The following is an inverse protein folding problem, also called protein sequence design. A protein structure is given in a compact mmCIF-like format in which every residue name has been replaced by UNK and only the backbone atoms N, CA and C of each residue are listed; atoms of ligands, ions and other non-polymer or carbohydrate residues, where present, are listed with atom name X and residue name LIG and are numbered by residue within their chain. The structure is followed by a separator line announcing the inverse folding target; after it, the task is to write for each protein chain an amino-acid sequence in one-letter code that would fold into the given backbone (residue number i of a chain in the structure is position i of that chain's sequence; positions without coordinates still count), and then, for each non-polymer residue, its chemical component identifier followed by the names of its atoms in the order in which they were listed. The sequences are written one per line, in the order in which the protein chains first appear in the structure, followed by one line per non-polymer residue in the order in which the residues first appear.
data_IF_137776958396
#
_entry.id   IF_137776958396
#
_cell.length_a   1.000
_cell.length_b   1.000
_cell.length_c   1.000
_cell.angle_alpha   90.00
_cell.angle_beta   90.00
_cell.angle_gamma   90.00
#
_symmetry.space_group_name_H-M   'P 1'
#
loop_
_entity.id
_entity.type
_entity.pdbx_description
1 polymer ?
#
# COMPACT_ATOMS: atom_id res chain seq x y z
N UNK A 1 -39.16 36.29 39.03
CA UNK A 1 -38.74 36.49 37.74
C UNK A 1 -37.61 35.32 37.27
N UNK A 2 -37.68 34.09 37.92
CA UNK A 2 -36.50 32.92 37.65
C UNK A 2 -36.70 32.02 36.77
N UNK A 3 -37.92 31.50 36.10
CA UNK A 3 -38.23 30.75 34.87
C UNK A 3 -37.89 31.13 33.75
N UNK A 4 -38.38 31.84 32.85
CA UNK A 4 -38.13 32.74 31.97
C UNK A 4 -36.72 32.97 31.33
N UNK A 5 -35.99 33.38 32.14
CA UNK A 5 -34.52 33.44 31.85
C UNK A 5 -33.93 32.16 32.11
N UNK A 6 -34.33 31.56 32.96
CA UNK A 6 -33.76 29.85 32.56
C UNK A 6 -34.00 29.28 31.19
N UNK A 7 -35.42 29.00 31.13
CA UNK A 7 -35.56 28.50 29.88
C UNK A 7 -35.32 29.00 28.50
N UNK A 8 -34.96 30.15 28.63
CA UNK A 8 -34.17 31.53 27.48
C UNK A 8 -32.75 30.63 27.31
N UNK A 9 -32.04 30.35 28.65
CA UNK A 9 -30.86 30.05 28.68
C UNK A 9 -30.16 28.55 27.98
N UNK A 10 -31.28 27.62 28.37
CA UNK A 10 -31.87 26.47 27.56
C UNK A 10 -31.71 26.15 26.19
N UNK A 11 -32.51 27.09 25.89
CA UNK A 11 -32.68 27.14 24.19
C UNK A 11 -31.53 27.42 23.81
N UNK A 12 -30.97 28.94 24.01
CA UNK A 12 -29.97 29.35 23.33
C UNK A 12 -28.53 28.13 23.59
N UNK A 13 -28.28 27.34 24.57
CA UNK A 13 -27.27 26.51 24.82
C UNK A 13 -27.62 24.88 23.78
N UNK A 14 -28.99 24.62 23.68
CA UNK A 14 -29.79 23.80 22.75
C UNK A 14 -29.40 24.29 21.28
N UNK A 15 -29.56 25.33 20.96
CA UNK A 15 -29.18 25.83 19.33
C UNK A 15 -27.49 26.22 19.01
N UNK A 16 -27.44 26.36 20.33
CA UNK A 16 -25.42 26.28 20.29
C UNK A 16 -25.06 24.67 19.86
N UNK A 17 -25.73 24.12 20.41
CA UNK A 17 -25.20 22.62 20.27
C UNK A 17 -25.83 22.11 19.29
N UNK A 18 -26.74 22.38 18.95
CA UNK A 18 -27.15 21.77 17.78
C UNK A 18 -26.52 22.04 16.08
N UNK A 19 -26.07 23.84 16.21
CA UNK A 19 -25.11 24.50 15.87
C UNK A 19 -24.11 23.77 15.59
N UNK A 20 -23.24 23.64 16.77
CA UNK A 20 -22.22 22.90 16.35
C UNK A 20 -21.92 21.70 15.81
N UNK A 21 -23.13 20.77 16.36
CA UNK A 21 -23.41 19.04 15.68
C UNK A 21 -23.43 19.36 14.22
N UNK A 22 -23.88 20.51 13.44
CA UNK A 22 -24.04 20.76 12.20
C UNK A 22 -22.79 21.34 11.46
N UNK A 23 -21.58 21.54 12.29
CA UNK A 23 -20.23 21.93 12.05
C UNK A 23 -19.13 20.73 12.52
N UNK A 24 -19.63 20.08 12.63
CA UNK A 24 -18.68 18.51 12.75
C UNK A 24 -18.81 17.94 11.24
N UNK A 25 -17.18 17.66 11.18
CA UNK A 25 -17.56 16.65 9.69
C UNK A 25 -18.15 15.68 9.91
N UNK A 26 -19.06 15.48 9.35
CA UNK A 26 -19.55 14.09 8.98
C UNK A 26 -19.04 13.08 8.72
N UNK A 27 -18.35 12.19 9.52
CA UNK A 27 -17.31 11.07 9.37
C UNK A 27 -18.06 9.84 7.99
N UNK A 28 -17.19 9.70 7.19
CA UNK A 28 -17.94 9.12 5.69
C UNK A 28 -17.98 7.69 6.23
N UNK A 29 -18.68 6.37 5.96
CA UNK A 29 -18.81 5.00 6.82
C UNK A 29 -17.05 4.39 6.32
N UNK A 30 -16.68 4.94 5.40
CA UNK A 30 -15.17 4.47 5.08
C UNK A 30 -14.60 4.93 5.90
N UNK A 31 -14.41 6.21 6.23
CA UNK A 31 -13.90 7.08 7.60
C UNK A 31 -13.86 6.19 8.93
N UNK A 32 -15.06 5.75 8.91
CA UNK A 32 -15.60 4.95 9.96
C UNK A 32 -15.18 3.54 9.99
N UNK A 33 -14.80 2.66 9.59
CA UNK A 33 -14.49 1.52 8.99
C UNK A 33 -12.83 1.82 9.70
N UNK A 34 -12.18 2.73 9.07
CA UNK A 34 -10.67 2.54 8.97
C UNK A 34 -10.55 3.12 10.29
N UNK A 35 -11.04 4.34 11.50
CA UNK A 35 -11.24 4.64 12.37
C UNK A 35 -11.51 3.96 13.78
N UNK A 36 -12.81 2.79 13.54
CA UNK A 36 -13.61 2.84 14.75
C UNK A 36 -13.19 1.78 15.54
N UNK A 37 -12.17 2.09 16.39
CA UNK A 37 -12.31 1.60 17.72
C UNK A 37 -13.72 2.18 19.32
N UNK A 38 -14.92 1.40 18.33
CA UNK A 38 -15.92 1.96 19.16
C UNK A 38 -16.41 0.51 19.49
N UNK A 39 -17.31 0.00 20.68
CA UNK A 39 -17.56 -1.52 21.47
C UNK A 39 -18.44 -1.76 20.00
N UNK A 40 -17.87 -2.72 19.90
CA UNK A 40 -19.19 -3.43 19.06
C UNK A 40 -18.48 -3.19 17.18
N UNK A 41 -18.18 -3.13 17.03
CA UNK A 41 -16.95 -2.69 15.64
C UNK A 41 -15.92 -3.69 15.35
N UNK A 42 -16.05 -4.73 14.74
CA UNK A 42 -15.03 -5.79 14.87
C UNK A 42 -14.17 -5.72 14.02
N UNK A 43 -14.08 -4.59 12.91
CA UNK A 43 -13.02 -3.84 11.74
C UNK A 43 -12.45 -2.73 12.63
N UNK A 44 -11.92 -2.37 12.93
CA UNK A 44 -11.31 -1.20 12.59
C UNK A 44 -9.93 -1.14 12.07
N UNK A 45 -9.48 -1.26 10.67
CA UNK A 45 -8.38 -1.72 9.81
C UNK A 45 -7.16 -1.66 9.92
N UNK A 46 -7.09 0.30 10.56
CA UNK A 46 -5.92 0.57 11.33
C UNK A 46 -5.06 0.04 12.50
N UNK A 47 -6.20 -0.12 13.20
CA UNK A 47 -6.05 -0.27 14.80
C UNK A 47 -5.32 -1.92 14.58
N UNK A 48 -6.14 -2.71 14.05
CA UNK A 48 -6.05 -3.92 13.72
C UNK A 48 -4.54 -4.58 13.18
N UNK A 49 -3.87 -3.41 12.09
CA UNK A 49 -2.69 -3.57 11.55
C UNK A 49 -1.30 -4.22 12.73
N UNK A 50 -1.28 -5.57 12.96
CA UNK A 50 0.06 -6.04 13.12
C UNK A 50 0.87 -5.86 12.06
N UNK A 51 1.33 -5.09 11.65
CA UNK A 51 2.73 -5.15 10.89
C UNK A 51 4.20 -5.85 11.58
N UNK A 52 4.24 -6.97 10.65
CA UNK A 52 5.85 -7.48 10.92
C UNK A 52 7.21 -6.09 11.18
N UNK A 53 7.86 -6.74 11.04
CA UNK A 53 8.82 -5.85 11.18
C UNK A 53 9.49 -5.17 10.47
N UNK A 54 9.20 -5.87 8.86
CA UNK A 54 9.13 -5.59 7.24
C UNK A 54 8.52 -4.46 7.08
N UNK A 55 7.38 -4.08 7.85
CA UNK A 55 6.91 -3.52 7.44
C UNK A 55 6.57 -1.80 7.90
N UNK A 56 6.77 -0.75 7.88
CA UNK A 56 6.26 0.34 8.32
C UNK A 56 5.37 1.51 7.34
N UNK A 57 4.17 1.61 8.09
CA UNK A 57 3.60 2.99 7.71
C UNK A 57 3.47 4.31 7.75
N UNK A 58 3.82 5.44 6.84
CA UNK A 58 3.91 6.47 7.36
C UNK A 58 2.26 7.75 6.70
N UNK A 59 2.04 8.17 8.04
CA UNK A 59 0.97 8.97 7.74
C UNK A 59 1.48 10.74 7.70
N UNK A 60 1.61 11.41 6.25
CA UNK A 60 1.96 12.42 6.39
C UNK A 60 0.90 13.71 6.93
N UNK A 61 0.13 13.46 7.11
CA UNK A 61 -0.76 14.53 8.11
C UNK A 61 -1.65 13.37 8.66
N UNK A 62 -1.44 13.21 9.93
CA UNK A 62 -1.88 12.89 10.81
C UNK A 62 -3.53 12.54 10.99
N UNK A 63 -4.53 13.52 10.82
CA UNK A 63 -5.45 13.81 9.95
C UNK A 63 -6.21 13.05 9.32
N UNK A 64 -5.14 12.73 7.80
CA UNK A 64 -5.54 12.45 6.86
C UNK A 64 -5.22 10.82 7.03
N UNK A 65 -5.99 9.75 7.87
CA UNK A 65 -6.26 8.54 7.65
C UNK A 65 -6.51 7.51 6.19
N UNK A 66 -6.70 8.17 5.20
CA UNK A 66 -7.03 7.54 4.16
C UNK A 66 -5.97 7.68 2.90
N UNK A 67 -5.22 8.34 3.15
CA UNK A 67 -3.79 8.50 2.47
C UNK A 67 -2.55 8.41 3.37
N UNK A 68 -2.09 7.51 3.22
CA UNK A 68 -0.91 6.99 3.78
C UNK A 68 0.30 6.45 2.84
N UNK A 69 1.72 5.91 3.33
CA UNK A 69 2.81 5.48 2.32
C UNK A 69 2.70 4.13 3.65
N UNK A 70 3.21 2.87 2.64
CA UNK A 70 4.00 1.43 3.65
C UNK A 70 5.52 1.95 2.60
N UNK A 71 6.42 1.30 3.69
CA UNK A 71 8.06 1.14 3.48
C UNK A 71 7.40 -0.63 3.31
N UNK A 72 7.83 -1.48 2.32
CA UNK A 72 8.24 -3.01 3.12
C UNK A 72 9.35 -3.11 2.66
N UNK A 73 10.18 -3.88 3.53
CA UNK A 73 11.60 -4.35 3.49
C UNK A 73 11.74 -5.56 3.80
N UNK A 74 11.61 -6.38 2.15
CA UNK A 74 11.33 -7.68 2.79
C UNK A 74 12.88 -8.68 3.38
N UNK A 75 12.03 -9.53 4.33
CA UNK A 75 13.13 -10.39 5.26
C UNK A 75 13.51 -11.50 4.55
N UNK A 76 14.32 -12.12 4.77
CA UNK A 76 14.91 -13.83 4.49
C UNK A 76 13.47 -14.44 4.48
N UNK A 77 13.30 -15.23 3.04
CA UNK A 77 12.03 -16.07 2.58
C UNK A 77 12.89 -17.32 3.49
N UNK A 78 11.65 -17.84 4.16
CA UNK A 78 11.72 -19.14 4.98
C UNK A 78 12.15 -20.17 4.79
N UNK A 79 12.61 -20.71 3.11
CA UNK A 79 13.24 -21.49 2.14
C UNK A 79 14.10 -21.63 1.89
N UNK A 80 14.70 -22.82 1.57
CA UNK A 80 15.89 -22.41 0.81
C UNK A 80 15.37 -22.18 -0.90
N UNK A 81 13.99 -22.78 -1.31
CA UNK A 81 13.95 -21.93 -2.78
C UNK A 81 13.13 -20.70 -2.50
N UNK A 82 13.53 -20.00 -1.47
CA UNK A 82 13.08 -18.64 -1.26
C UNK A 82 14.17 -17.73 -0.87
N UNK A 83 15.46 -18.17 -0.85
CA UNK A 83 16.30 -16.72 -1.07
C UNK A 83 16.26 -15.80 -1.23
N UNK A 84 15.99 -14.70 -0.48
CA UNK A 84 15.27 -12.92 -0.57
C UNK A 84 15.50 -12.44 -1.75
N UNK A 85 14.95 -12.79 -2.79
CA UNK A 85 14.71 -12.37 -4.50
C UNK A 85 15.43 -10.71 -4.21
N UNK A 86 14.62 -10.22 -2.98
CA UNK A 86 14.75 -8.78 -2.90
C UNK A 86 14.81 -8.02 -1.51
N UNK A 87 15.77 -9.21 -0.65
CA UNK A 87 16.60 -8.99 0.36
C UNK A 87 17.44 -7.91 0.04
N UNK A 88 16.89 -6.98 1.51
CA UNK A 88 18.60 -5.82 0.95
C UNK A 88 17.43 -4.50 0.47
N UNK A 89 16.54 -4.60 -0.05
CA UNK A 89 15.96 -3.55 -0.69
C UNK A 89 14.67 -2.85 0.30
N UNK A 90 14.45 -1.39 -0.16
CA UNK A 90 13.11 -1.11 0.74
C UNK A 90 12.53 -0.32 -0.13
N UNK A 91 10.87 -0.60 0.01
CA UNK A 91 9.66 -0.44 -1.44
C UNK A 91 8.47 -0.01 -0.77
N UNK A 92 8.78 1.49 -1.37
CA UNK A 92 7.78 2.80 -0.54
C UNK A 92 6.40 2.55 -1.61
N UNK A 93 5.50 2.55 -1.01
CA UNK A 93 3.72 2.48 -1.93
C UNK A 93 2.80 3.21 -1.04
N UNK A 94 2.30 4.09 -1.76
CA UNK A 94 1.26 4.95 -1.55
C UNK A 94 -0.20 4.33 -1.43
N UNK A 95 -1.40 4.23 -0.34
CA UNK A 95 -2.22 3.26 -0.31
C UNK A 95 -3.44 4.58 -0.03
N UNK A 96 -4.35 4.41 -1.10
CA UNK A 96 -5.48 5.57 -0.60
C UNK A 96 -7.00 4.64 -0.76
N UNK A 97 -7.45 5.16 0.13
CA UNK A 97 -8.62 4.60 0.48
C UNK A 97 -10.01 5.62 0.11
N UNK A 98 -10.77 4.85 -0.87
CA UNK A 98 -11.63 5.71 -1.40
C UNK A 98 -13.06 6.12 -0.39
N UNK A 99 -13.69 6.69 -1.08
CA UNK A 99 -15.23 7.18 -0.01
C UNK A 99 -16.10 5.78 -0.02
N UNK A 100 -15.98 4.41 -0.94
CA UNK A 100 -16.68 3.55 -1.48
C UNK A 100 -16.26 2.54 -0.25
N UNK A 101 -14.51 2.66 0.25
CA UNK A 101 -14.73 1.54 0.71
C UNK A 101 -15.39 0.99 2.06
N UNK A 102 -16.12 -0.57 2.24
CA UNK A 102 -14.49 -1.91 1.68
C UNK A 102 -15.35 -2.50 0.54
N UNK A 103 -16.43 -2.04 -0.39
CA UNK A 103 -17.19 -2.44 -1.49
C UNK A 103 -16.11 -1.96 -2.37
N UNK A 104 -15.13 -1.49 -2.61
CA UNK A 104 -14.15 -0.59 -3.64
C UNK A 104 -12.71 -0.77 -2.77
N UNK A 105 -11.74 -1.63 -3.68
CA UNK A 105 -10.64 -1.39 -2.91
C UNK A 105 -9.84 -0.08 -2.59
N UNK A 106 -8.54 -0.53 -2.31
CA UNK A 106 -7.72 0.49 -1.85
C UNK A 106 -6.84 1.13 -3.18
N UNK A 107 -6.29 2.12 -3.54
CA UNK A 107 -5.63 2.25 -5.26
C UNK A 107 -4.07 2.06 -3.75
N UNK A 108 -3.17 1.59 -4.66
CA UNK A 108 -2.27 1.21 -4.02
C UNK A 108 -0.87 1.21 -5.25
N UNK A 109 0.03 2.07 -5.25
CA UNK A 109 0.99 2.59 -6.16
C UNK A 109 2.26 2.42 -5.92
N UNK A 110 3.22 1.81 -6.10
CA UNK A 110 4.43 1.74 -6.06
C UNK A 110 5.26 3.10 -6.20
N UNK A 111 5.77 3.76 -4.81
CA UNK A 111 6.16 5.17 -5.52
C UNK A 111 7.31 5.43 -4.92
N UNK A 112 8.36 4.32 -5.18
CA UNK A 112 9.83 3.84 -5.09
C UNK A 112 10.42 4.88 -6.06
N UNK A 113 10.50 5.63 -5.85
CA UNK A 113 11.20 6.73 -7.06
C UNK A 113 12.85 6.85 -7.28
N UNK A 114 12.98 6.24 -8.01
CA UNK A 114 14.55 6.46 -8.19
C UNK A 114 15.13 7.33 -8.78
N UNK A 115 16.88 7.66 -9.07
CA UNK A 115 17.27 8.90 -9.26
C UNK A 115 16.75 9.50 -10.01
N UNK A 116 16.00 9.15 -11.41
CA UNK A 116 15.60 9.49 -12.60
C UNK A 116 14.24 9.64 -12.46
N UNK A 117 13.70 9.99 -11.38
CA UNK A 117 12.19 10.26 -11.35
C UNK A 117 10.85 9.02 -11.77
N UNK A 118 11.42 7.94 -12.01
CA UNK A 118 10.39 6.58 -12.41
C UNK A 118 10.87 5.69 -11.57
N UNK A 119 9.82 5.01 -11.36
CA UNK A 119 10.05 3.68 -10.53
C UNK A 119 10.15 2.55 -11.19
N UNK A 120 11.45 2.11 -10.74
CA UNK A 120 12.27 1.05 -11.59
C UNK A 120 12.68 0.04 -10.86
N UNK A 121 11.91 -0.98 -10.83
CA UNK A 121 11.63 -2.08 -9.35
C UNK A 121 11.73 -3.23 -10.72
N UNK A 122 12.68 -4.16 -10.89
CA UNK A 122 12.64 -5.19 -12.11
C UNK A 122 11.93 -6.29 -10.58
N UNK A 123 10.57 -6.21 -11.30
CA UNK A 123 9.42 -7.35 -11.02
C UNK A 123 8.29 -7.42 -11.55
N UNK A 124 8.25 -9.03 -11.63
CA UNK A 124 7.13 -9.45 -12.95
C UNK A 124 5.36 -8.80 -12.35
N UNK A 125 5.28 -8.56 -11.25
CA UNK A 125 3.96 -7.44 -10.87
C UNK A 125 4.23 -6.18 -10.71
N UNK A 126 5.15 -5.46 -11.20
CA UNK A 126 5.01 -4.02 -11.37
C UNK A 126 5.95 -3.72 -12.84
N UNK A 127 5.22 -2.66 -12.86
CA UNK A 127 5.60 -1.87 -14.36
C UNK A 127 6.15 -0.23 -13.77
N UNK A 128 6.64 0.29 -14.75
CA UNK A 128 7.71 1.58 -14.78
C UNK A 128 6.89 2.90 -13.93
N UNK A 129 5.61 2.37 -13.99
CA UNK A 129 4.55 3.41 -13.88
C UNK A 129 4.51 3.25 -12.20
N UNK A 130 4.89 2.31 -11.78
CA UNK A 130 4.33 1.86 -10.07
C UNK A 130 3.15 1.33 -9.75
N UNK A 131 2.59 0.84 -11.42
CA UNK A 131 1.21 0.22 -11.12
C UNK A 131 1.96 -1.25 -10.70
N UNK A 132 0.66 -1.97 -9.81
CA UNK A 132 0.67 -3.45 -9.08
C UNK A 132 -0.24 -4.22 -9.33
N UNK A 133 0.22 -5.35 -9.98
CA UNK A 133 -0.61 -6.88 -10.58
C UNK A 133 -0.77 -7.59 -9.01
N UNK A 134 -1.81 -7.12 -8.33
CA UNK A 134 -2.33 -7.76 -6.88
C UNK A 134 -3.79 -8.41 -7.16
N UNK A 135 -3.87 -9.32 -7.66
CA UNK A 135 -5.52 -10.45 -7.57
C UNK A 135 -6.91 -9.64 -6.73
N UNK A 136 -6.33 -8.87 -5.37
CA UNK A 136 -7.00 -9.05 -4.66
C UNK A 136 -7.52 -7.25 -4.29
N UNK A 137 -6.22 -6.55 -5.19
CA UNK A 137 -6.98 -5.31 -5.71
C UNK A 137 -7.72 -4.90 -6.65
N UNK A 138 -8.35 -6.36 -7.64
CA UNK A 138 -8.96 -6.26 -8.78
C UNK A 138 -10.20 -6.58 -9.02
N UNK A 139 -10.00 -8.03 -9.15
CA UNK A 139 -10.87 -8.97 -9.31
C UNK A 139 -11.07 -10.01 -7.93
N UNK A 140 -10.34 -10.02 -7.40
CA UNK A 140 -10.62 -10.62 -6.35
C UNK A 140 -10.80 -9.98 -4.90
N UNK A 141 -10.90 -8.73 -5.42
CA UNK A 141 -11.53 -7.48 -3.69
C UNK A 141 -12.71 -7.88 -3.45
N UNK A 142 -13.41 -7.97 -1.92
CA UNK A 142 -14.50 -8.42 -2.03
C UNK A 142 -14.53 -7.59 -0.22
N UNK A 143 -15.89 -7.11 0.40
CA UNK A 143 -15.81 -6.60 1.80
C UNK A 143 -15.10 -7.23 2.66
N UNK A 144 -15.16 -8.50 2.43
CA UNK A 144 -14.60 -9.45 3.54
C UNK A 144 -12.98 -8.46 3.82
N UNK A 145 -12.27 -8.35 2.58
CA UNK A 145 -11.03 -8.37 2.82
C UNK A 145 -10.83 -6.71 3.40
N UNK A 146 -9.53 -6.36 4.08
CA UNK A 146 -8.68 -5.45 4.64
C UNK A 146 -7.59 -4.97 4.47
N UNK A 147 -7.43 -3.71 5.37
CA UNK A 147 -5.96 -3.10 4.77
C UNK A 147 -5.29 -4.43 4.93
N UNK A 148 -5.16 -5.11 6.37
CA UNK A 148 -3.66 -5.99 6.34
C UNK A 148 -3.69 -7.10 5.36
N UNK A 149 -4.99 -7.66 4.93
CA UNK A 149 -5.17 -8.60 3.62
C UNK A 149 -4.00 -8.14 2.51
N UNK A 150 -4.01 -6.35 2.12
CA UNK A 150 -3.43 -5.78 0.95
C UNK A 150 -1.94 -6.00 1.40
N UNK A 151 -1.53 -4.91 2.82
CA UNK A 151 -0.37 -5.23 3.00
C UNK A 151 0.71 -6.32 2.54
N UNK A 152 -0.53 -7.36 3.26
CA UNK A 152 0.15 -8.74 3.38
C UNK A 152 0.62 -9.10 1.96
N UNK A 153 -0.04 -9.15 1.15
CA UNK A 153 -0.26 -9.96 -0.37
C UNK A 153 1.11 -8.57 -1.14
N UNK A 154 0.98 -7.44 -0.57
CA UNK A 154 2.21 -7.32 -1.06
C UNK A 154 3.61 -7.07 -0.91
N UNK A 155 3.56 -7.95 0.26
CA UNK A 155 4.74 -8.50 0.90
C UNK A 155 4.72 -9.87 -0.22
N UNK A 156 3.99 -10.42 0.07
CA UNK A 156 4.03 -11.73 -0.54
C UNK A 156 4.35 -11.48 -1.99
N UNK A 157 4.23 -10.42 -2.51
CA UNK A 157 4.74 -10.11 -4.08
C UNK A 157 6.29 -10.00 -4.30
N UNK A 158 7.06 -9.74 -3.34
CA UNK A 158 8.50 -9.62 -3.06
C UNK A 158 8.93 -11.23 -2.58
N UNK A 159 8.15 -12.03 -1.60
CA UNK A 159 8.45 -12.89 -1.25
C UNK A 159 8.36 -14.41 -2.65
N UNK A 160 7.54 -13.94 -3.02
CA UNK A 160 7.07 -15.16 -4.21
C UNK A 160 6.36 -14.32 -5.41
N UNK A 161 7.32 -13.54 -6.29
CA UNK A 161 6.30 -13.12 -7.34
C UNK A 161 5.89 -13.84 -8.42
N UNK A 162 4.66 -13.42 -8.61
CA UNK A 162 3.66 -14.42 -9.64
C UNK A 162 4.11 -14.03 -11.00
N UNK A 163 4.82 -15.17 -11.76
CA UNK A 163 5.01 -14.57 -13.33
C UNK A 163 3.40 -14.94 -14.94
N UNK A 164 2.78 -15.40 -13.89
CA UNK A 164 1.20 -15.88 -14.28
C UNK A 164 0.79 -14.72 -15.05
N UNK A 165 0.34 -13.34 -14.27
CA UNK A 165 -0.17 -12.61 -14.98
C UNK A 165 1.16 -11.01 -14.63
N UNK A 166 2.17 -10.98 -15.26
CA UNK A 166 2.92 -10.21 -15.64
C UNK A 166 2.61 -8.68 -15.79
N UNK A 167 2.63 -7.81 -15.36
CA UNK A 167 3.36 -6.28 -15.74
C UNK A 167 4.34 -5.93 -16.41
N UNK A 168 5.63 -6.81 -15.83
CA UNK A 168 7.10 -6.71 -16.74
C UNK A 168 7.13 -8.73 -17.41
N UNK A 169 6.80 -8.92 -18.28
CA UNK A 169 6.73 -9.98 -19.13
C UNK A 169 8.36 -10.30 -19.31
N UNK A 170 9.57 -9.62 -19.01
CA UNK A 170 10.66 -9.86 -19.47
C UNK A 170 11.27 -10.40 -17.95
N UNK A 171 11.10 -9.67 -16.85
CA UNK A 171 11.22 -10.18 -15.46
C UNK A 171 10.83 -11.38 -15.24
N UNK A 172 9.16 -11.94 -15.48
CA UNK A 172 8.23 -13.48 -15.57
C UNK A 172 9.01 -14.05 -16.22
N UNK A 173 9.56 -13.59 -17.74
CA UNK A 173 10.40 -15.16 -18.59
C UNK A 173 11.56 -15.45 -18.00
N UNK A 174 12.06 -14.49 -17.13
CA UNK A 174 13.18 -15.10 -16.60
C UNK A 174 13.12 -15.43 -14.92
N UNK A 175 12.38 -15.26 -14.05
CA UNK A 175 11.81 -16.19 -13.29
C UNK A 175 11.61 -17.31 -13.34
N UNK A 176 10.91 -17.89 -14.75
CA UNK A 176 9.94 -18.53 -15.30
C UNK A 176 11.52 -19.84 -15.83
N UNK A 177 12.42 -19.21 -16.65
CA UNK A 177 13.62 -20.10 -17.20
C UNK A 177 14.35 -20.40 -16.28
N UNK A 178 15.16 -19.32 -15.58
CA UNK A 178 16.02 -19.57 -14.36
C UNK A 178 16.00 -18.97 -12.67
N UNK A 179 15.33 -19.24 -12.05
CA UNK A 179 15.24 -18.45 -11.07
C UNK A 179 16.60 -17.43 -10.44
N UNK A 180 17.63 -18.44 -10.78
CA UNK A 180 19.03 -17.85 -10.04
C UNK A 180 19.49 -17.17 -11.05
N UNK A 181 19.34 -17.27 -12.39
CA UNK A 181 19.67 -15.76 -13.19
C UNK A 181 18.94 -14.47 -12.84
N UNK A 182 17.94 -14.51 -12.12
CA UNK A 182 17.00 -14.29 -12.38
C UNK A 182 17.13 -13.47 -10.90
N UNK A 183 17.36 -13.68 -9.81
CA UNK A 183 17.75 -13.52 -8.69
C UNK A 183 19.18 -12.44 -8.67
N UNK A 184 20.20 -12.68 -9.95
CA UNK A 184 21.27 -11.82 -10.24
C UNK A 184 20.88 -10.66 -10.58
N UNK A 185 19.80 -10.86 -11.76
CA UNK A 185 19.37 -9.54 -12.36
C UNK A 185 18.33 -8.49 -11.29
N UNK A 186 17.72 -9.04 -10.40
CA UNK A 186 17.66 -8.21 -9.29
C UNK A 186 18.32 -7.52 -8.21
N UNK A 187 19.26 -8.62 -8.03
CA UNK A 187 20.38 -8.24 -7.55
C UNK A 187 20.93 -7.00 -7.86
N UNK A 188 21.09 -6.94 -8.80
CA UNK A 188 22.36 -6.11 -9.59
C UNK A 188 21.52 -4.69 -10.38
N UNK A 189 20.15 -5.02 -10.42
CA UNK A 189 18.66 -3.82 -10.23
C UNK A 189 18.93 -3.03 -9.16
N UNK A 190 18.59 -3.94 -8.18
CA UNK A 190 18.62 -3.13 -6.70
C UNK A 190 19.81 -2.42 -6.47
N UNK A 191 21.04 -2.33 -6.91
CA UNK A 191 22.43 -2.24 -6.73
C UNK A 191 22.44 -0.86 -7.58
N UNK A 192 21.55 -0.42 -8.46
CA UNK A 192 21.76 0.23 -9.53
C UNK A 192 22.34 0.49 -10.45
N UNK A 193 22.19 -1.14 -10.97
CA UNK A 193 22.85 -1.60 -12.22
C UNK A 193 22.09 -1.07 -13.04
N UNK A 194 22.73 -1.55 -14.66
CA UNK A 194 22.57 -1.88 -15.78
C UNK A 194 21.46 -3.46 -16.55
N UNK A 195 20.67 -3.54 -16.89
CA UNK A 195 20.12 -4.58 -17.16
C UNK A 195 20.37 -4.62 -18.54
N UNK A 196 20.09 -5.50 -19.41
CA UNK A 196 20.42 -5.70 -21.31
C UNK A 196 18.67 -5.85 -21.25
N UNK A 197 17.96 -5.63 -22.15
CA UNK A 197 16.93 -6.26 -21.89
C UNK A 197 16.91 -7.14 -23.31
N UNK A 198 16.29 -8.07 -24.10
CA UNK A 198 16.26 -8.73 -24.88
C UNK A 198 14.80 -8.06 -26.24
N UNK A 199 14.43 -6.94 -25.58
CA UNK A 199 13.30 -6.18 -26.81
C UNK A 199 13.98 -5.11 -27.40
N UNK A 200 14.61 -5.01 -28.78
CA UNK A 200 15.02 -3.89 -29.43
C UNK A 200 15.03 -2.49 -29.12
N UNK A 201 15.61 -2.22 -28.01
CA UNK A 201 16.47 -0.91 -27.69
C UNK A 201 17.87 -1.31 -27.18
N UNK A 202 18.71 -1.09 -28.28
CA UNK A 202 20.36 -1.17 -28.00
C UNK A 202 20.70 -0.78 -26.71
N UNK A 203 19.84 -0.19 -25.96
CA UNK A 203 20.59 0.96 -24.47
C UNK A 203 19.45 -0.26 -23.58
N UNK A 204 20.44 -0.77 -22.65
CA UNK A 204 19.86 -1.76 -21.70
C UNK A 204 18.76 -0.63 -20.51
N UNK A 205 17.97 -1.08 -20.00
CA UNK A 205 17.81 -0.45 -18.64
C UNK A 205 18.55 0.16 -17.45
N UNK A 206 18.66 1.32 -17.23
CA UNK A 206 19.37 1.53 -15.97
C UNK A 206 18.38 1.60 -15.11
N UNK A 207 19.08 0.48 -13.85
CA UNK A 207 17.93 0.58 -12.49
C UNK A 207 18.73 2.10 -11.58
N UNK A 208 18.05 2.76 -10.51
CA UNK A 208 19.04 3.11 -9.22
C UNK A 208 18.83 2.55 -8.27
N UNK A 209 19.79 2.89 -7.06
CA UNK A 209 19.85 2.22 -6.18
C UNK A 209 18.80 2.16 -5.08
N UNK A 210 17.95 1.21 -4.72
CA UNK A 210 17.41 0.58 -4.00
C UNK A 210 17.22 -0.07 -2.81
N UNK A 211 18.65 -0.05 -2.24
CA UNK A 211 19.37 -0.73 -0.92
C UNK A 211 19.27 0.11 -0.18
N UNK A 212 19.45 -0.21 1.20
CA UNK A 212 19.03 0.76 2.30
C UNK A 212 20.37 1.11 2.94
#
# INVERSE_FOLDING_TARGET
MCVARALTQLWSQKKEADEAKKQRPKTSPAQLRVQKGTPGASHADLTELELPSTMQTHFPDPADLMHFTVTITPDEGTSAAHAGLYKGGAFRFTVAINHNYPHDPPKVRCVQKVRRGLTQIYHPNLDLDGNVCLNILREEWNPILNLNSVLVGLQFLFLDPNPDDPLNKEAAEDLRRDRSAFAGRVKRALAGGTLRTSTAHAEGVTYDYVLV
#
